data_IF_821480850758
#
_entry.id   IF_821480850758
#
_cell.length_a   1.000
_cell.length_b   1.000
_cell.length_c   1.000
_cell.angle_alpha   90.00
_cell.angle_beta   90.00
_cell.angle_gamma   90.00
#
_symmetry.space_group_name_H-M   'P 1'
#
loop_
_entity.id
_entity.type
_entity.pdbx_description
1 polymer ?
#
# COMPACT_ATOMS: atom_id res chain seq x y z
N UNK A 1 -16.05 5.04 -5.96
CA UNK A 1 -16.61 3.65 -4.65
C UNK A 1 -18.55 4.16 -4.97
N UNK A 2 -19.33 4.98 -4.64
CA UNK A 2 -20.52 4.61 -5.30
C UNK A 2 -21.07 4.12 -6.69
N UNK A 3 -20.31 4.25 -7.46
CA UNK A 3 -20.33 3.76 -9.12
C UNK A 3 -20.25 2.07 -8.84
N UNK A 4 -19.46 1.68 -8.23
CA UNK A 4 -19.11 0.00 -8.51
C UNK A 4 -19.68 -0.93 -7.18
N UNK A 5 -20.17 0.14 -5.80
CA UNK A 5 -19.83 -0.87 -4.41
C UNK A 5 -20.83 -2.19 -4.90
N UNK A 6 -21.56 -2.43 -5.83
CA UNK A 6 -22.61 -3.41 -6.03
C UNK A 6 -21.09 -4.77 -6.19
N UNK A 7 -20.40 -4.06 -7.31
CA UNK A 7 -18.79 -5.63 -7.99
C UNK A 7 -18.26 -5.33 -7.00
N UNK A 8 -18.08 -4.74 -6.07
CA UNK A 8 -17.05 -4.95 -4.71
C UNK A 8 -17.66 -5.51 -3.00
N UNK A 9 -18.14 -6.45 -3.49
CA UNK A 9 -19.43 -7.51 -2.72
C UNK A 9 -18.48 -7.52 -1.53
N UNK A 10 -17.46 -8.23 -1.77
CA UNK A 10 -16.52 -8.47 -0.66
C UNK A 10 -15.46 -7.44 0.06
N UNK A 11 -15.43 -6.12 -0.32
CA UNK A 11 -15.25 -4.94 0.25
C UNK A 11 -15.85 -4.82 1.36
N UNK A 12 -15.41 -4.50 2.70
CA UNK A 12 -16.42 -4.76 4.43
C UNK A 12 -15.83 -2.59 4.08
N UNK A 13 -14.75 -2.28 4.51
CA UNK A 13 -14.54 -0.81 4.75
C UNK A 13 -13.42 -0.56 4.15
N UNK A 14 -13.23 1.02 3.42
CA UNK A 14 -11.92 1.44 3.11
C UNK A 14 -12.04 2.72 4.19
N UNK A 15 -10.56 2.50 4.53
CA UNK A 15 -9.81 3.39 5.60
C UNK A 15 -9.03 4.36 4.78
N UNK A 16 -9.32 5.63 4.54
CA UNK A 16 -8.49 6.76 3.83
C UNK A 16 -8.09 7.72 4.80
N UNK A 17 -6.33 8.02 4.70
CA UNK A 17 -6.00 8.65 5.56
C UNK A 17 -4.97 9.50 4.73
N UNK A 18 -5.64 10.80 4.33
CA UNK A 18 -5.10 11.89 3.98
C UNK A 18 -3.86 12.87 4.61
N UNK A 19 -4.01 12.09 5.73
CA UNK A 19 -2.91 12.81 6.55
C UNK A 19 -3.29 13.93 7.36
N UNK A 20 -3.61 14.87 6.31
CA UNK A 20 -4.42 16.53 7.11
C UNK A 20 -5.47 16.99 6.52
N UNK A 21 -5.51 16.91 4.99
CA UNK A 21 -6.26 17.28 3.94
C UNK A 21 -7.71 17.91 4.55
N UNK A 22 -8.04 16.92 5.51
CA UNK A 22 -9.85 17.60 5.71
C UNK A 22 -10.36 17.08 7.26
N UNK A 23 -11.22 16.89 7.50
CA UNK A 23 -11.57 16.31 8.85
C UNK A 23 -12.14 14.88 8.76
N UNK A 24 -12.64 14.75 9.80
CA UNK A 24 -12.93 12.44 9.65
C UNK A 24 -14.33 12.78 9.22
N UNK A 25 -14.87 12.08 8.11
CA UNK A 25 -16.40 11.74 7.41
C UNK A 25 -16.15 10.29 7.49
N UNK A 26 -17.71 10.20 7.26
CA UNK A 26 -17.74 8.21 7.27
C UNK A 26 -19.07 8.17 5.91
N UNK A 27 -18.72 7.64 5.20
CA UNK A 27 -20.27 7.63 4.41
C UNK A 27 -20.52 5.97 4.49
N UNK A 28 -21.98 5.69 4.58
CA UNK A 28 -22.03 3.85 3.98
C UNK A 28 -22.50 4.47 3.00
N UNK A 29 -21.99 3.09 1.86
CA UNK A 29 -22.45 2.99 0.71
C UNK A 29 -22.76 1.76 0.51
N UNK A 30 -23.84 1.05 0.14
CA UNK A 30 -24.42 -0.33 0.86
C UNK A 30 -24.17 -0.68 1.91
N UNK A 31 -23.42 -1.73 1.16
CA UNK A 31 -22.31 -2.43 2.41
C UNK A 31 -21.15 -2.23 3.12
N UNK A 32 -20.30 -1.37 2.29
CA UNK A 32 -19.41 -0.69 2.65
C UNK A 32 -19.17 0.58 3.16
N UNK A 33 -18.43 0.74 4.23
CA UNK A 33 -18.11 2.04 4.58
C UNK A 33 -17.03 3.04 4.55
N UNK A 34 -16.75 3.94 4.06
CA UNK A 34 -15.64 4.67 3.85
C UNK A 34 -15.41 5.54 4.56
N UNK A 35 -14.53 5.49 5.15
CA UNK A 35 -13.86 6.20 6.64
C UNK A 35 -12.98 7.27 5.99
N UNK A 36 -13.25 8.66 6.16
CA UNK A 36 -12.09 9.68 5.93
C UNK A 36 -11.72 9.84 7.42
N UNK A 37 -10.00 9.61 7.31
CA UNK A 37 -9.63 9.34 9.08
C UNK A 37 -8.21 10.31 8.83
N UNK A 38 -8.24 11.40 8.75
CA UNK A 38 -6.89 12.06 8.65
C UNK A 38 -5.81 11.80 9.82
N UNK A 39 -4.61 11.32 9.47
CA UNK A 39 -4.37 11.44 10.86
C UNK A 39 -3.59 11.87 12.26
N UNK A 40 -3.29 13.66 11.41
CA UNK A 40 -3.93 14.77 12.14
C UNK A 40 -5.15 14.85 12.83
N UNK A 41 -6.15 14.26 12.86
CA UNK A 41 -7.52 14.42 13.19
C UNK A 41 -8.16 14.32 14.35
N UNK A 42 -6.79 13.34 15.62
CA UNK A 42 -7.15 12.60 16.56
C UNK A 42 -7.37 11.20 16.61
N UNK A 43 -7.11 10.77 15.39
CA UNK A 43 -7.40 9.03 15.29
C UNK A 43 -6.07 8.67 15.26
N UNK A 44 -6.03 8.73 17.17
CA UNK A 44 -4.97 7.89 18.01
C UNK A 44 -3.96 7.39 16.90
N UNK A 45 -3.21 8.28 15.83
CA UNK A 45 -2.19 8.05 15.36
C UNK A 45 -1.76 6.91 14.60
N UNK A 46 -2.95 6.47 14.48
CA UNK A 46 -2.93 4.88 13.45
C UNK A 46 -2.12 4.90 12.50
N UNK A 47 -1.04 3.93 11.76
CA UNK A 47 -0.38 3.54 10.70
C UNK A 47 -1.26 2.93 9.90
N UNK A 48 -0.62 3.07 8.30
CA UNK A 48 -2.09 1.94 7.57
C UNK A 48 -1.71 1.00 7.99
N UNK A 49 -1.15 0.06 8.32
CA UNK A 49 -0.32 -1.66 8.47
C UNK A 49 -0.95 -1.93 9.87
N UNK A 50 -2.24 -1.23 10.34
CA UNK A 50 -2.75 -2.11 11.43
C UNK A 50 -3.52 -3.33 11.29
N UNK A 51 -3.79 -3.96 12.29
CA UNK A 51 -4.85 -5.12 11.79
C UNK A 51 -5.94 -4.77 12.02
N UNK A 52 -7.22 -5.31 10.72
CA UNK A 52 -8.26 -4.81 10.95
C UNK A 52 -9.31 -4.20 12.34
N UNK A 53 -9.06 -5.16 13.09
CA UNK A 53 -10.01 -4.72 14.16
C UNK A 53 -9.57 -3.35 14.53
N UNK A 54 -8.41 -3.25 14.39
CA UNK A 54 -7.84 -1.45 14.21
C UNK A 54 -8.58 0.16 14.44
N UNK A 55 -9.35 -0.65 13.30
CA UNK A 55 -9.76 0.51 12.54
C UNK A 55 -10.99 0.26 12.74
N UNK A 56 -12.06 -0.28 13.50
CA UNK A 56 -13.02 -0.78 13.79
C UNK A 56 -13.21 0.69 14.63
N UNK A 57 -14.80 1.46 14.32
CA UNK A 57 -15.70 2.18 15.37
C UNK A 57 -17.28 1.08 15.85
N UNK A 58 -17.90 1.98 17.03
CA UNK A 58 -18.51 1.25 17.31
C UNK A 58 -19.82 1.18 16.08
N UNK A 59 -20.16 -0.26 16.45
CA UNK A 59 -20.89 -0.76 15.51
C UNK A 59 -20.68 -1.69 14.47
N UNK A 60 -19.02 -1.47 14.34
CA UNK A 60 -18.14 -2.02 13.23
C UNK A 60 -17.54 -3.80 13.25
N UNK A 61 -17.61 -4.62 12.55
CA UNK A 61 -17.23 -6.29 13.08
C UNK A 61 -16.20 -6.08 11.90
N UNK A 62 -14.67 -5.88 11.90
CA UNK A 62 -13.59 -6.15 11.28
C UNK A 62 -12.95 -7.49 11.27
N UNK A 63 -13.25 -8.32 12.39
CA UNK A 63 -12.43 -9.26 12.78
C UNK A 63 -12.16 -10.69 11.77
N UNK A 64 -13.18 -10.97 10.91
CA UNK A 64 -13.25 -11.75 10.00
C UNK A 64 -12.19 -11.22 8.64
N UNK A 65 -12.03 -9.62 8.50
CA UNK A 65 -11.43 -9.16 7.46
C UNK A 65 -9.96 -9.31 7.49
N UNK A 66 -9.56 -9.04 5.98
CA UNK A 66 -8.33 -9.31 5.66
C UNK A 66 -7.77 -7.92 5.78
N UNK A 67 -6.22 -7.34 5.74
CA UNK A 67 -6.09 -6.25 5.68
C UNK A 67 -5.07 -6.04 3.78
N UNK A 68 -5.49 -4.84 3.31
CA UNK A 68 -5.01 -4.55 2.09
C UNK A 68 -4.91 -2.89 2.09
N UNK A 69 -3.61 -2.89 1.95
CA UNK A 69 -3.07 -1.28 1.76
C UNK A 69 -2.92 -0.70 0.63
N UNK A 70 -3.05 0.39 -0.16
CA UNK A 70 -2.92 0.86 -1.65
C UNK A 70 -1.92 1.42 -1.05
N UNK A 71 -0.89 1.65 -1.99
CA UNK A 71 0.15 2.00 -2.14
C UNK A 71 0.32 3.22 -3.26
N UNK A 72 0.60 4.65 -2.35
CA UNK A 72 1.02 5.71 -3.70
C UNK A 72 2.22 5.27 -4.38
N UNK A 73 2.37 4.59 -5.60
CA UNK A 73 3.76 4.24 -6.47
C UNK A 73 3.54 5.32 -7.94
N UNK A 74 4.65 5.42 -8.56
CA UNK A 74 4.98 6.41 -9.59
C UNK A 74 5.24 5.31 -11.00
N UNK A 75 5.09 6.00 -11.60
CA UNK A 75 5.50 5.38 -13.21
C UNK A 75 6.65 4.80 -13.82
N UNK A 76 7.73 5.00 -13.08
CA UNK A 76 9.21 4.58 -13.80
C UNK A 76 9.99 3.71 -12.60
N UNK A 77 9.61 3.96 -11.26
CA UNK A 77 9.99 3.26 -10.24
C UNK A 77 9.73 1.64 -10.31
N UNK A 78 10.67 0.89 -9.80
CA UNK A 78 9.92 -0.21 -9.15
C UNK A 78 8.87 0.09 -7.71
N UNK A 79 8.34 -1.20 -7.37
CA UNK A 79 7.28 -0.90 -5.98
C UNK A 79 8.47 -1.09 -4.57
N UNK A 80 8.63 0.05 -4.07
CA UNK A 80 9.13 0.78 -3.16
C UNK A 80 10.07 1.89 -2.99
N UNK A 81 10.44 1.93 -4.44
CA UNK A 81 11.03 3.35 -4.97
C UNK A 81 11.90 3.71 -4.03
N UNK A 82 12.11 4.29 -3.28
CA UNK A 82 13.12 5.00 -2.45
C UNK A 82 13.85 4.23 -1.33
N UNK A 83 13.19 3.27 -0.73
CA UNK A 83 13.56 1.98 -0.05
C UNK A 83 14.83 1.11 -1.35
N UNK A 84 14.54 1.01 -2.44
CA UNK A 84 15.95 0.43 -2.88
C UNK A 84 17.37 1.15 -2.85
N UNK A 85 17.09 2.69 -2.60
CA UNK A 85 18.24 2.96 -2.10
C UNK A 85 18.86 3.10 -0.83
N UNK A 86 17.83 2.85 -0.07
CA UNK A 86 17.74 2.68 1.43
C UNK A 86 16.99 3.64 2.40
N UNK A 87 16.63 4.65 1.47
CA UNK A 87 15.75 5.65 2.14
C UNK A 87 13.99 4.93 2.89
N UNK A 88 13.95 5.21 3.88
CA UNK A 88 12.50 4.89 4.40
C UNK A 88 11.92 6.46 4.55
N UNK A 89 11.40 6.72 3.24
CA UNK A 89 10.41 7.89 2.75
C UNK A 89 9.80 7.54 1.66
N UNK A 90 8.38 8.72 1.51
CA UNK A 90 7.40 8.75 0.99
C UNK A 90 6.14 7.42 1.28
N UNK A 91 5.05 7.42 0.69
CA UNK A 91 4.51 6.16 1.02
C UNK A 91 4.87 5.00 0.48
N UNK A 92 5.65 4.70 -1.04
CA UNK A 92 5.69 3.97 -1.39
C UNK A 92 6.91 3.39 -0.61
N UNK A 93 8.73 4.35 -0.48
CA UNK A 93 9.31 3.59 0.49
C UNK A 93 8.92 3.22 2.09
N UNK A 94 8.58 3.61 2.40
CA UNK A 94 7.93 3.36 3.96
C UNK A 94 7.36 2.24 4.64
N UNK A 95 6.44 1.77 3.74
CA UNK A 95 5.46 0.45 3.31
C UNK A 95 6.01 -0.23 2.39
N UNK A 96 7.43 -0.41 1.88
CA UNK A 96 7.96 -1.19 1.74
C UNK A 96 9.25 -1.58 2.86
N UNK A 97 9.61 -0.39 3.02
CA UNK A 97 10.72 -0.61 4.47
C UNK A 97 10.02 -1.84 5.22
N UNK A 98 8.43 -1.37 5.59
CA UNK A 98 7.64 -1.95 7.37
C UNK A 98 7.31 -3.55 6.67
N UNK A 99 7.62 -3.69 5.47
CA UNK A 99 7.15 -5.31 4.84
C UNK A 99 7.82 -5.99 4.25
N UNK A 100 7.97 -7.00 3.97
CA UNK A 100 8.74 -8.45 3.37
C UNK A 100 8.43 -8.27 1.44
N UNK A 101 8.11 -7.24 0.81
CA UNK A 101 7.71 -6.76 -0.17
C UNK A 101 9.32 -6.63 -1.03
N UNK A 102 10.42 -6.09 -0.56
CA UNK A 102 11.42 -6.73 -1.35
C UNK A 102 11.68 -7.99 -2.10
N UNK A 103 11.66 -8.97 -1.03
CA UNK A 103 11.70 -10.68 -1.28
C UNK A 103 10.70 -10.62 -2.02
N UNK A 104 9.48 -10.44 -2.15
CA UNK A 104 8.35 -10.61 -2.95
C UNK A 104 8.83 -9.96 -4.48
N UNK A 105 9.40 -8.89 -4.59
CA UNK A 105 9.95 -8.26 -6.04
C UNK A 105 11.49 -9.12 -6.37
N UNK A 106 12.37 -9.31 -5.45
CA UNK A 106 13.45 -10.05 -5.56
C UNK A 106 13.55 -11.10 -6.00
N UNK A 107 13.11 -12.31 -5.45
CA UNK A 107 12.85 -13.69 -4.67
C UNK A 107 13.80 -14.14 -3.97
N UNK A 108 14.36 -12.36 -3.39
CA UNK A 108 15.57 -12.75 -2.30
C UNK A 108 15.02 -12.36 -1.28
N UNK A 109 15.21 -13.31 0.03
CA UNK A 109 15.09 -13.33 1.16
C UNK A 109 16.05 -12.28 2.16
N UNK A 110 14.86 -11.13 2.80
CA UNK A 110 16.18 -10.52 3.72
C UNK A 110 15.65 -10.60 4.92
N UNK A 111 15.65 -9.55 6.03
CA UNK A 111 15.17 -9.59 7.23
C UNK A 111 14.92 -8.54 7.85
N UNK A 112 13.62 -8.29 8.05
CA UNK A 112 12.93 -7.49 9.40
C UNK A 112 14.25 -6.92 10.56
N UNK A 113 14.74 -5.95 10.62
CA UNK A 113 15.44 -5.25 11.61
C UNK A 113 14.06 -4.08 12.58
N UNK A 114 14.12 -5.12 13.53
CA UNK A 114 13.20 -4.19 14.09
C UNK A 114 13.25 -3.05 15.14
N UNK A 115 15.34 -2.41 15.47
CA UNK A 115 16.07 -1.48 15.82
C UNK A 115 15.88 -0.49 14.84
N UNK A 116 15.67 -0.15 13.46
CA UNK A 116 15.38 0.43 12.06
C UNK A 116 14.39 0.75 11.53
N UNK A 117 13.25 -0.37 11.88
CA UNK A 117 12.07 -0.36 11.48
C UNK A 117 12.10 -0.76 10.33
N UNK A 118 13.32 -1.88 9.47
CA UNK A 118 13.31 -2.21 8.23
C UNK A 118 13.78 -3.35 7.95
N UNK A 119 13.19 -3.64 6.50
CA UNK A 119 13.38 -5.24 5.57
C UNK A 119 14.43 -4.57 4.97
N UNK A 120 15.93 -5.57 5.82
CA UNK A 120 17.32 -5.02 5.49
C UNK A 120 17.40 -6.32 3.88
N UNK A 121 18.25 -5.83 3.53
CA UNK A 121 18.65 -7.02 2.16
C UNK A 121 19.75 -8.37 3.11
N UNK A 122 19.53 -9.41 2.66
CA UNK A 122 20.78 -10.35 3.16
C UNK A 122 22.46 -9.55 2.87
N UNK A 123 23.01 -9.90 3.86
CA UNK A 123 24.65 -9.84 3.47
C UNK A 123 25.18 -10.34 2.53
N UNK A 124 26.30 -10.20 1.66
CA UNK A 124 26.98 -8.70 2.00
C UNK A 124 26.29 -7.50 1.49
N UNK A 125 24.93 -7.68 1.14
CA UNK A 125 24.23 -6.12 0.52
C UNK A 125 24.10 -5.00 1.83
N UNK A 126 24.06 -4.19 0.97
CA UNK A 126 23.94 -2.73 2.21
C UNK A 126 22.75 -2.62 1.72
N UNK A 127 22.14 -2.23 0.42
CA UNK A 127 20.72 -1.91 -0.29
C UNK A 127 20.10 -2.60 -0.83
N UNK A 128 19.13 -2.55 -1.69
CA UNK A 128 18.16 -3.58 -2.19
C UNK A 128 18.47 -3.44 -3.87
N UNK A 129 18.95 -2.23 -4.36
CA UNK A 129 19.78 -1.82 -4.94
C UNK A 129 20.66 -2.86 -5.67
N UNK A 130 21.49 -2.89 -4.94
CA UNK A 130 22.69 -3.77 -5.09
C UNK A 130 22.21 -4.73 -5.18
N UNK A 131 21.39 -5.44 -4.44
CA UNK A 131 20.39 -6.98 -4.19
C UNK A 131 20.37 -6.86 -6.33
N UNK A 132 19.14 -6.07 -6.84
CA UNK A 132 18.64 -5.75 -8.08
C UNK A 132 20.17 -5.85 -8.77
N UNK A 133 20.74 -4.88 -8.45
CA UNK A 133 21.98 -4.88 -9.96
C UNK A 133 23.15 -5.91 -10.49
N UNK A 134 23.26 -6.18 -9.17
CA UNK A 134 24.50 -7.49 -8.80
C UNK A 134 23.61 -8.91 -9.09
N UNK A 135 22.83 -9.14 -8.81
CA UNK A 135 21.84 -10.65 -9.26
C UNK A 135 21.01 -10.00 -10.80
N UNK A 136 21.58 -8.69 -11.63
CA UNK A 136 20.64 -9.01 -12.76
C UNK A 136 19.57 -8.69 -13.01
N UNK A 137 18.85 -7.92 -11.70
CA UNK A 137 17.31 -9.18 -11.56
C UNK A 137 16.38 -7.58 -12.86
N UNK A 138 15.39 -8.57 -13.07
CA UNK A 138 14.30 -7.19 -14.09
C UNK A 138 12.74 -7.23 -13.42
N UNK A 139 12.18 -6.57 -13.61
CA UNK A 139 10.73 -6.69 -13.26
C UNK A 139 9.99 -6.76 -14.50
N UNK A 140 9.13 -7.95 -14.41
CA UNK A 140 8.13 -8.43 -16.07
C UNK A 140 7.04 -8.63 -15.33
N UNK A 141 6.35 -7.98 -16.47
CA UNK A 141 4.89 -8.59 -15.63
C UNK A 141 4.86 -9.77 -16.75
N UNK A 142 4.12 -10.62 -15.76
CA UNK A 142 3.60 -12.01 -16.09
C UNK A 142 2.32 -12.39 -15.92
N UNK A 143 1.47 -12.86 -17.44
CA UNK A 143 0.25 -13.17 -17.30
C UNK A 143 -1.09 -11.95 -17.45
N UNK A 144 -2.00 -11.41 -17.03
CA UNK A 144 -2.51 -10.87 -16.92
C UNK A 144 -2.57 -9.28 -16.93
N UNK A 145 -1.64 -8.94 -18.17
CA UNK A 145 -1.40 -7.61 -18.55
C UNK A 145 -3.09 -7.48 -19.80
N UNK A 146 -4.06 -6.39 -18.96
CA UNK A 146 -4.71 -5.80 -20.03
C UNK A 146 -4.11 -4.26 -20.37
N UNK A 147 -4.22 -3.73 -21.24
CA UNK A 147 -3.50 -2.72 -22.02
C UNK A 147 -5.11 -2.05 -22.27
N UNK A 148 -5.41 -1.01 -21.43
CA UNK A 148 -6.92 -0.49 -21.78
C UNK A 148 -6.45 0.60 -22.75
N UNK A 149 -7.29 0.49 -24.13
CA UNK A 149 -7.50 1.43 -25.33
C UNK A 149 -7.54 3.02 -24.77
N UNK A 150 -6.71 3.63 -25.41
CA UNK A 150 -6.91 5.67 -25.09
C UNK A 150 -8.67 5.32 -26.18
N UNK A 151 -9.52 6.03 -25.16
CA UNK A 151 -10.57 6.66 -25.82
C UNK A 151 -10.51 7.86 -25.78
N UNK A 152 -10.22 8.12 -26.75
CA UNK A 152 -10.10 9.52 -27.63
C UNK A 152 -11.34 9.64 -28.32
N UNK A 153 -12.69 9.78 -27.34
CA UNK A 153 -13.84 10.61 -27.65
C UNK A 153 -13.18 11.94 -28.48
N UNK A 154 -13.26 11.80 -29.86
CA UNK A 154 -13.47 12.70 -31.00
C UNK A 154 -14.79 13.19 -30.77
N UNK A 155 -15.36 14.17 -29.34
CA UNK A 155 -15.96 15.54 -29.68
C UNK A 155 -16.51 16.31 -31.16
N UNK A 156 -17.75 15.54 -31.60
CA UNK A 156 -18.19 16.27 -32.84
C UNK A 156 -19.71 16.39 -32.06
#
# INVERSE_FOLDING_TARGET
MSEHHTQLANIRAVYFDPYNECDNQRFEIGHLSFMVRPLTQGNQDKPQLCRPSDYQEPGDDFSKCLLFSVVAWDHVSWPGNDFYAGARSTDDGVKAAATSSMAAMTGIEGRYDQVTATYKPPPPYRSWEAVVLDNGLRLEVAGRLSIMPINVSVAR
#
